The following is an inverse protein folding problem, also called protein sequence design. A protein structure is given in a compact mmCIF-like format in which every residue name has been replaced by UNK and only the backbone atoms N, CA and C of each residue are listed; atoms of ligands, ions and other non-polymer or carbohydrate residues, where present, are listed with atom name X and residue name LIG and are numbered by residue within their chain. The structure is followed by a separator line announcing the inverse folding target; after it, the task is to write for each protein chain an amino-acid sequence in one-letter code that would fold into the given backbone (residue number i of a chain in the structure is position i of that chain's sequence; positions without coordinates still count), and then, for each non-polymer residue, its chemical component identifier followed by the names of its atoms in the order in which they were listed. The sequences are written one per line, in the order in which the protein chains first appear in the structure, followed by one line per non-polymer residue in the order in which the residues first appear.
data_IF_143726030150
#
_entry.id   IF_143726030150
#
_cell.length_a   1.000
_cell.length_b   1.000
_cell.length_c   1.000
_cell.angle_alpha   90.00
_cell.angle_beta   90.00
_cell.angle_gamma   90.00
#
_symmetry.space_group_name_H-M   'P 1'
#
loop_
_entity.id
_entity.type
_entity.pdbx_description
1 polymer ?
#
# COMPACT_ATOMS: atom_id res chain seq x y z
N UNK A 1 -29.56 -9.05 -1.65
CA UNK A 1 -29.61 -9.58 -3.27
C UNK A 1 -30.64 -8.76 -4.32
N UNK A 2 -29.58 -8.40 -5.26
CA UNK A 2 -30.37 -8.52 -6.44
C UNK A 2 -30.22 -9.13 -7.38
N UNK A 3 -31.38 -9.14 -8.40
CA UNK A 3 -31.89 -10.01 -9.33
C UNK A 3 -30.59 -9.65 -10.58
N UNK A 4 -29.91 -10.27 -11.41
CA UNK A 4 -29.05 -9.81 -12.55
C UNK A 4 -29.87 -9.57 -13.85
N UNK A 5 -30.06 -8.88 -14.21
CA UNK A 5 -30.68 -8.89 -15.59
C UNK A 5 -29.70 -8.36 -17.12
N UNK A 6 -30.25 -8.47 -18.30
CA UNK A 6 -29.96 -8.01 -19.57
C UNK A 6 -29.35 -6.53 -19.15
N UNK A 7 -27.60 -5.85 -19.87
CA UNK A 7 -27.66 -4.47 -19.84
C UNK A 7 -27.47 -3.70 -18.40
N UNK A 8 -27.35 -4.80 -16.71
CA UNK A 8 -26.76 -4.30 -15.76
C UNK A 8 -25.59 -3.30 -16.13
N UNK A 9 -25.10 -2.63 -15.33
CA UNK A 9 -24.46 -1.43 -15.26
C UNK A 9 -23.88 -1.70 -14.22
N UNK A 10 -22.62 -1.83 -13.16
CA UNK A 10 -22.29 -2.32 -12.43
C UNK A 10 -20.65 -1.16 -12.48
N UNK A 11 -20.55 -0.27 -11.70
CA UNK A 11 -19.95 0.52 -11.33
C UNK A 11 -18.11 0.53 -11.48
N UNK A 12 -17.75 0.90 -12.07
CA UNK A 12 -16.44 0.07 -13.17
C UNK A 12 -15.78 0.64 -11.48
N UNK A 13 -15.31 1.54 -10.35
CA UNK A 13 -14.70 2.12 -9.59
C UNK A 13 -14.75 1.45 -8.56
N UNK A 14 -16.10 0.44 -8.68
CA UNK A 14 -16.24 0.07 -6.88
C UNK A 14 -16.37 -1.52 -6.96
N UNK A 15 -15.33 -1.90 -5.98
CA UNK A 15 -15.35 -3.53 -5.84
C UNK A 15 -16.89 -4.01 -5.79
N UNK A 16 -17.08 -5.07 -6.64
CA UNK A 16 -18.23 -5.92 -6.06
C UNK A 16 -17.61 -6.99 -5.73
N UNK A 17 -19.28 -7.40 -4.76
CA UNK A 17 -18.87 -8.89 -4.33
C UNK A 17 -20.61 -9.35 -5.48
N UNK A 18 -19.96 -11.07 -5.92
CA UNK A 18 -21.24 -11.35 -7.00
C UNK A 18 -21.26 -12.70 -6.50
N UNK A 19 -21.99 -12.90 -6.02
CA UNK A 19 -22.86 -14.24 -5.31
C UNK A 19 -23.90 -15.14 -6.65
N UNK A 20 -23.47 -16.15 -6.29
CA UNK A 20 -24.71 -17.03 -7.08
C UNK A 20 -25.82 -17.79 -6.34
N UNK A 21 -27.02 -17.50 -5.96
CA UNK A 21 -28.16 -17.98 -5.53
C UNK A 21 -28.51 -19.26 -5.89
N UNK A 22 -27.76 -20.55 -5.01
CA UNK A 22 -28.83 -21.75 -5.01
C UNK A 22 -29.54 -22.46 -4.90
N UNK A 23 -30.25 -21.82 -4.03
CA UNK A 23 -31.53 -22.50 -3.45
C UNK A 23 -31.80 -21.13 -2.29
N UNK A 24 -32.97 -21.35 -1.90
CA UNK A 24 -33.75 -20.38 -1.04
C UNK A 24 -34.71 -21.63 -0.06
N UNK A 25 -34.76 -21.62 0.86
CA UNK A 25 -35.87 -22.16 1.68
C UNK A 25 -35.50 -22.01 2.72
N UNK A 26 -37.25 -22.42 3.83
CA UNK A 26 -37.19 -22.70 4.84
C UNK A 26 -36.72 -23.73 5.89
N UNK A 27 -35.81 -23.50 6.57
CA UNK A 27 -35.28 -25.17 7.05
C UNK A 27 -35.78 -25.88 7.74
N UNK A 28 -36.24 -26.63 7.46
CA UNK A 28 -36.88 -28.06 8.56
C UNK A 28 -36.45 -29.36 8.15
N UNK A 29 -36.60 -30.09 9.36
CA UNK A 29 -36.62 -31.52 9.35
C UNK A 29 -36.60 -32.58 7.59
N UNK A 30 -38.00 -32.25 7.39
CA UNK A 30 -38.53 -32.86 6.16
C UNK A 30 -37.81 -32.79 5.16
N UNK A 31 -36.88 -31.29 4.99
CA UNK A 31 -36.08 -30.84 3.77
C UNK A 31 -34.71 -31.20 3.76
N UNK A 32 -34.16 -31.93 4.75
CA UNK A 32 -32.55 -32.39 4.83
C UNK A 32 -32.44 -32.78 3.69
N UNK A 33 -33.04 -33.65 2.57
CA UNK A 33 -32.35 -34.43 1.47
C UNK A 33 -32.48 -33.12 0.52
N UNK A 34 -33.53 -32.23 0.60
CA UNK A 34 -33.15 -31.02 -0.67
C UNK A 34 -31.89 -30.51 0.18
N UNK A 35 -31.66 -29.77 1.08
CA UNK A 35 -30.64 -29.09 1.67
C UNK A 35 -29.51 -29.61 1.40
N UNK A 36 -29.00 -31.28 1.56
CA UNK A 36 -27.78 -32.04 0.92
C UNK A 36 -27.89 -31.94 -0.31
N UNK A 37 -28.72 -31.97 -1.06
CA UNK A 37 -28.75 -31.73 -2.44
C UNK A 37 -28.35 -30.21 -3.51
N UNK A 38 -28.92 -29.08 -2.86
CA UNK A 38 -28.27 -28.04 -2.72
C UNK A 38 -27.04 -27.45 -2.50
N UNK A 39 -26.37 -27.85 -1.23
CA UNK A 39 -25.22 -27.79 -0.57
C UNK A 39 -24.23 -28.55 -1.52
N UNK A 40 -24.41 -29.89 -2.14
CA UNK A 40 -23.81 -29.98 -2.87
C UNK A 40 -23.54 -29.85 -4.45
N UNK A 41 -24.41 -28.78 -5.01
CA UNK A 41 -24.67 -28.30 -6.13
C UNK A 41 -24.29 -27.05 -5.56
N UNK A 42 -24.19 -26.21 -4.78
CA UNK A 42 -23.27 -25.20 -4.29
C UNK A 42 -22.10 -24.98 -3.78
N UNK A 43 -21.24 -25.94 -3.63
CA UNK A 43 -19.88 -26.28 -3.41
C UNK A 43 -19.52 -26.84 -4.70
N UNK A 44 -20.04 -27.22 -5.47
CA UNK A 44 -19.34 -27.83 -7.13
C UNK A 44 -19.36 -26.38 -7.74
N UNK A 45 -20.13 -25.27 -7.42
CA UNK A 45 -20.11 -24.51 -8.27
C UNK A 45 -19.32 -23.28 -8.05
N UNK A 46 -19.00 -22.71 -6.33
CA UNK A 46 -18.03 -22.42 -5.75
C UNK A 46 -16.80 -22.57 -5.72
N UNK A 47 -16.53 -23.97 -6.39
CA UNK A 47 -15.21 -24.59 -6.19
C UNK A 47 -15.06 -25.14 -4.57
N UNK A 48 -15.72 -25.09 -4.44
CA UNK A 48 -15.40 -26.14 -2.07
C UNK A 48 -15.98 -24.66 -1.55
N UNK A 49 -16.28 -23.81 -2.11
CA UNK A 49 -16.75 -22.37 -1.14
C UNK A 49 -18.18 -22.17 -1.61
N UNK A 50 -18.82 -22.30 -0.04
CA UNK A 50 -20.05 -21.44 0.55
C UNK A 50 -20.72 -20.62 1.02
N UNK A 51 -21.61 -19.93 0.65
CA UNK A 51 -21.62 -19.11 1.68
C UNK A 51 -23.71 -19.29 2.11
N UNK A 52 -23.92 -18.94 3.54
CA UNK A 52 -25.31 -19.31 4.07
C UNK A 52 -25.71 -17.86 4.68
N UNK A 53 -26.62 -17.55 3.62
CA UNK A 53 -27.68 -16.27 4.37
C UNK A 53 -28.66 -16.01 5.44
N UNK A 54 -28.95 -15.90 6.41
CA UNK A 54 -30.18 -15.76 7.31
C UNK A 54 -30.63 -14.94 6.59
N UNK A 55 -32.14 -14.67 5.90
CA UNK A 55 -32.95 -13.92 5.39
C UNK A 55 -33.59 -13.34 6.15
N UNK A 56 -33.69 -13.34 7.26
CA UNK A 56 -34.21 -12.80 8.59
C UNK A 56 -33.35 -11.27 9.28
N UNK A 57 -31.78 -11.84 9.60
CA UNK A 57 -31.16 -11.38 10.26
C UNK A 57 -30.12 -10.48 9.19
N UNK A 58 -29.46 -11.00 7.89
CA UNK A 58 -28.89 -11.11 6.97
C UNK A 58 -27.31 -11.12 7.39
N UNK A 59 -27.00 -11.98 8.35
CA UNK A 59 -25.82 -12.45 8.67
C UNK A 59 -25.44 -13.58 7.76
N UNK A 60 -24.20 -13.78 7.58
CA UNK A 60 -23.58 -14.60 6.20
C UNK A 60 -22.63 -15.42 6.89
N UNK A 61 -22.53 -16.63 6.47
CA UNK A 61 -21.71 -17.46 7.24
C UNK A 61 -21.01 -18.17 6.23
N UNK A 62 -19.59 -18.43 6.07
CA UNK A 62 -18.75 -18.94 5.15
C UNK A 62 -18.35 -20.36 5.42
N UNK A 63 -18.65 -20.95 4.72
CA UNK A 63 -18.16 -22.46 4.56
C UNK A 63 -17.16 -22.69 3.46
N UNK A 64 -16.28 -23.61 3.47
CA UNK A 64 -15.11 -24.08 2.27
C UNK A 64 -14.53 -25.46 3.19
N UNK A 65 -14.61 -26.25 1.90
CA UNK A 65 -13.75 -27.42 1.95
C UNK A 65 -12.13 -27.26 1.88
N UNK A 66 -11.94 -26.06 1.51
CA UNK A 66 -10.17 -25.41 1.30
C UNK A 66 -9.82 -24.81 2.70
N UNK A 67 -8.62 -24.67 2.78
CA UNK A 67 -8.10 -23.67 4.39
C UNK A 67 -8.92 -22.21 4.02
N UNK A 68 -9.56 -21.88 5.38
CA UNK A 68 -10.53 -20.59 5.27
C UNK A 68 -10.91 -20.65 6.25
N UNK A 69 -10.19 -19.26 7.64
CA UNK A 69 -10.69 -18.82 8.40
C UNK A 69 -12.53 -18.95 8.73
N UNK A 70 -13.11 -19.29 9.30
CA UNK A 70 -14.55 -19.26 9.08
C UNK A 70 -14.91 -18.28 9.35
N UNK A 71 -14.00 -17.67 10.40
CA UNK A 71 -14.78 -16.05 10.87
C UNK A 71 -14.50 -14.93 10.22
N UNK A 72 -13.31 -14.50 9.95
CA UNK A 72 -12.72 -13.64 8.85
C UNK A 72 -13.38 -14.04 7.17
N UNK A 73 -13.66 -14.84 7.01
CA UNK A 73 -13.69 -15.35 5.25
C UNK A 73 -12.52 -15.83 4.69
N UNK A 74 -11.35 -15.75 5.15
CA UNK A 74 -9.80 -15.65 4.34
C UNK A 74 -9.70 -16.93 4.44
N UNK A 75 -9.45 -17.43 3.05
CA UNK A 75 -9.08 -18.39 2.20
C UNK A 75 -7.84 -18.31 2.05
N UNK A 76 -7.03 -20.08 2.33
CA UNK A 76 -5.68 -19.97 2.06
C UNK A 76 -5.39 -20.96 1.03
N UNK A 77 -4.54 -20.71 -0.03
CA UNK A 77 -4.03 -21.54 -1.49
C UNK A 77 -3.93 -23.20 -0.61
N UNK A 78 -3.90 -24.43 -0.98
CA UNK A 78 -3.50 -25.61 -0.65
C UNK A 78 -1.45 -25.26 -0.73
N UNK A 79 -0.98 -25.55 0.85
CA UNK A 79 0.48 -25.38 0.73
C UNK A 79 1.33 -26.39 -0.36
N UNK A 80 2.22 -25.43 -1.59
CA UNK A 80 2.77 -26.38 -1.91
C UNK A 80 4.13 -26.08 -2.02
N UNK A 81 4.80 -26.70 -2.18
CA UNK A 81 6.53 -26.36 -2.14
C UNK A 81 7.15 -25.20 -2.50
N UNK A 82 6.30 -24.60 -3.74
CA UNK A 82 7.05 -23.21 -3.84
C UNK A 82 6.60 -22.45 -2.47
N UNK A 83 5.80 -22.07 -1.96
CA UNK A 83 5.08 -21.32 -1.01
C UNK A 83 5.89 -21.64 0.27
N UNK A 84 7.16 -21.80 0.18
CA UNK A 84 8.08 -22.30 1.39
C UNK A 84 9.52 -21.69 0.27
N UNK A 85 9.52 -21.73 -0.16
CA UNK A 85 10.61 -21.27 -0.94
C UNK A 85 10.93 -19.96 -1.38
N UNK A 86 12.13 -19.66 -0.48
CA UNK A 86 12.70 -17.97 -0.58
C UNK A 86 13.02 -17.50 -2.10
N UNK A 87 13.00 -18.81 -2.90
CA UNK A 87 13.56 -18.32 -4.16
C UNK A 87 12.22 -18.95 -4.85
N UNK A 88 10.78 -18.71 -4.84
CA UNK A 88 9.96 -18.44 -5.69
C UNK A 88 9.24 -17.16 -5.15
N UNK A 89 8.23 -16.15 -6.06
CA UNK A 89 7.47 -15.15 -5.69
C UNK A 89 6.74 -15.85 -5.22
N UNK A 90 5.82 -16.65 -4.58
CA UNK A 90 5.11 -16.79 -3.49
C UNK A 90 5.24 -16.89 -2.36
N UNK A 91 6.80 -18.03 -1.93
CA UNK A 91 7.45 -17.90 -0.70
C UNK A 91 8.48 -17.24 -0.40
N UNK A 92 8.93 -16.24 -0.95
CA UNK A 92 9.67 -15.19 -1.10
C UNK A 92 8.90 -14.10 0.16
N UNK A 93 10.02 -13.86 0.98
CA UNK A 93 9.76 -12.37 2.25
C UNK A 93 9.22 -11.01 0.85
N UNK A 94 8.21 -10.81 0.96
CA UNK A 94 8.16 -9.29 -0.08
C UNK A 94 8.85 -8.42 0.20
N UNK A 95 8.94 -8.02 1.51
CA UNK A 95 10.47 -7.41 2.04
C UNK A 95 11.65 -7.31 1.09
N UNK A 96 12.24 -8.31 1.33
CA UNK A 96 13.64 -9.20 1.01
C UNK A 96 13.44 -9.95 -0.46
N UNK A 97 12.96 -10.28 -1.19
CA UNK A 97 12.63 -10.91 -2.36
C UNK A 97 13.46 -12.21 -2.02
N UNK A 98 13.50 -12.49 -0.99
CA UNK A 98 14.49 -14.05 -0.65
C UNK A 98 15.77 -13.73 -0.42
N UNK A 99 16.14 -12.56 -0.65
CA UNK A 99 17.55 -11.74 -0.03
C UNK A 99 17.94 -12.19 1.12
N UNK A 100 17.16 -12.23 1.87
CA UNK A 100 17.29 -12.64 4.01
C UNK A 100 18.22 -10.64 4.21
N UNK A 101 18.01 -9.89 3.47
CA UNK A 101 18.36 -8.75 3.82
C UNK A 101 17.51 -7.50 3.21
N UNK A 102 17.79 -6.57 4.07
CA UNK A 102 16.50 -4.89 3.32
C UNK A 102 17.23 -3.39 3.46
N UNK A 103 17.64 -2.96 2.73
CA UNK A 103 18.25 -1.66 2.50
C UNK A 103 17.49 -0.99 3.50
N UNK A 104 17.99 -0.41 5.02
CA UNK A 104 17.46 0.77 5.92
C UNK A 104 18.17 1.76 5.41
N UNK A 105 17.62 2.90 5.56
CA UNK A 105 18.03 4.07 5.47
C UNK A 105 18.61 4.37 6.74
N UNK A 106 19.89 4.98 6.79
CA UNK A 106 20.26 5.25 7.97
C UNK A 106 20.11 6.69 8.52
N UNK A 107 19.10 7.16 8.96
CA UNK A 107 18.74 8.78 9.57
C UNK A 107 19.44 8.93 10.61
N UNK A 108 20.79 8.61 11.05
CA UNK A 108 21.77 9.41 11.99
C UNK A 108 22.61 9.84 10.45
N UNK A 109 22.61 9.32 9.63
CA UNK A 109 23.24 9.71 8.18
C UNK A 109 22.89 10.90 7.52
N UNK A 110 21.58 10.48 7.23
CA UNK A 110 20.65 11.40 6.33
C UNK A 110 20.32 12.84 7.19
N UNK A 111 20.23 13.00 8.39
CA UNK A 111 20.21 14.11 9.57
C UNK A 111 21.10 13.80 10.82
N UNK A 112 22.68 14.14 10.32
CA UNK A 112 23.34 13.76 11.17
C UNK A 112 23.24 15.31 12.51
N UNK A 113 22.70 16.30 12.09
CA UNK A 113 22.59 17.54 13.09
C UNK A 113 21.11 18.14 12.55
N UNK A 114 20.45 17.56 13.65
CA UNK A 114 18.90 17.97 13.48
C UNK A 114 18.25 19.59 14.00
N UNK A 115 20.06 19.98 14.52
CA UNK A 115 19.49 21.64 15.02
C UNK A 115 19.75 22.42 13.56
N UNK A 116 20.16 22.12 12.09
CA UNK A 116 19.91 22.81 10.97
C UNK A 116 18.91 22.52 10.48
N UNK A 117 18.84 23.55 9.61
CA UNK A 117 17.61 23.63 9.02
C UNK A 117 17.29 22.88 7.49
N UNK A 118 16.63 22.36 6.80
CA UNK A 118 16.66 21.74 5.72
C UNK A 118 17.44 22.51 4.73
N UNK A 119 16.91 23.83 4.83
CA UNK A 119 17.67 25.31 3.83
C UNK A 119 19.28 24.76 3.97
N UNK A 120 19.48 25.01 5.31
CA UNK A 120 20.84 24.88 5.49
C UNK A 120 21.88 23.53 5.41
N UNK A 121 21.14 22.76 4.34
CA UNK A 121 21.67 21.79 4.40
C UNK A 121 21.49 20.64 5.21
N UNK A 122 20.55 20.31 6.45
CA UNK A 122 20.15 19.57 7.55
C UNK A 122 20.06 18.22 7.21
N UNK A 123 19.20 17.76 5.72
CA UNK A 123 18.99 16.62 5.00
C UNK A 123 20.72 16.25 3.97
N UNK A 124 21.27 16.08 4.88
CA UNK A 124 22.87 15.93 4.25
C UNK A 124 22.17 15.21 2.68
N UNK A 125 21.65 14.39 2.40
CA UNK A 125 21.61 13.79 1.28
C UNK A 125 20.63 14.98 -0.02
N UNK A 126 20.07 15.69 0.35
CA UNK A 126 19.47 16.99 -0.42
C UNK A 126 20.80 18.08 -0.37
N UNK A 127 21.49 18.58 0.14
CA UNK A 127 22.75 18.97 0.40
C UNK A 127 22.17 20.71 0.79
N UNK A 128 23.18 21.22 0.58
CA UNK A 128 22.16 23.21 1.23
C UNK A 128 21.16 23.38 -0.37
N UNK A 129 20.05 24.37 0.34
CA UNK A 129 19.07 24.73 -0.69
C UNK A 129 19.53 25.28 -1.95
N UNK A 130 18.71 24.69 -2.98
CA UNK A 130 18.67 24.97 -4.66
C UNK A 130 17.79 25.14 -5.18
N UNK A 131 17.35 25.71 -6.05
CA UNK A 131 16.29 26.20 -6.78
C UNK A 131 15.74 25.16 -7.52
N UNK A 132 15.25 24.17 -7.44
CA UNK A 132 15.03 23.16 -7.58
C UNK A 132 13.57 22.33 -7.40
N UNK A 133 12.81 21.39 -7.76
CA UNK A 133 11.63 20.83 -7.93
C UNK A 133 11.36 20.18 -6.28
N UNK A 134 12.42 19.45 -5.78
CA UNK A 134 12.62 18.76 -4.58
C UNK A 134 12.57 19.48 -3.54
N UNK A 135 13.13 20.78 -3.47
CA UNK A 135 13.00 21.73 -2.35
C UNK A 135 11.83 22.62 -2.53
N UNK A 136 11.10 23.40 -3.91
CA UNK A 136 9.71 23.50 -3.77
C UNK A 136 8.74 22.42 -3.16
N UNK A 137 8.76 21.38 -3.55
CA UNK A 137 8.12 20.38 -3.13
C UNK A 137 7.91 20.03 -1.16
N UNK A 138 9.14 20.09 -0.85
CA UNK A 138 9.42 20.21 0.42
C UNK A 138 8.67 21.48 1.28
N UNK A 139 8.97 22.85 0.61
CA UNK A 139 8.68 23.94 0.85
C UNK A 139 6.96 23.75 1.07
N UNK A 140 6.46 23.42 0.06
CA UNK A 140 4.88 23.28 0.02
C UNK A 140 4.76 22.37 1.17
N UNK A 141 5.23 21.85 1.74
CA UNK A 141 5.00 20.63 2.95
C UNK A 141 4.81 20.99 4.56
N UNK A 142 6.34 22.00 3.80
CA UNK A 142 6.53 22.71 5.51
C UNK A 142 5.30 23.61 5.26
N UNK A 143 5.03 24.49 4.68
CA UNK A 143 4.17 25.03 4.65
C UNK A 143 2.41 24.91 5.07
N UNK A 144 2.26 23.40 4.12
CA UNK A 144 0.82 22.61 4.87
C UNK A 144 1.10 22.64 6.63
N UNK A 145 2.43 22.20 6.97
CA UNK A 145 2.27 21.89 8.46
C UNK A 145 2.47 23.23 9.17
N UNK A 146 2.45 24.58 8.58
CA UNK A 146 2.79 26.06 9.51
C UNK A 146 4.29 25.89 9.63
N UNK A 147 5.22 24.84 9.38
CA UNK A 147 6.61 25.63 9.60
C UNK A 147 7.44 26.15 7.99
N UNK A 148 8.66 26.30 7.99
CA UNK A 148 9.55 26.75 7.00
C UNK A 148 10.48 26.06 7.01
N UNK A 149 10.86 25.79 5.87
CA UNK A 149 12.34 25.03 5.36
C UNK A 149 13.67 25.52 6.08
N UNK A 150 13.20 26.72 6.67
CA UNK A 150 14.14 27.47 7.33
C UNK A 150 13.95 27.39 9.31
N UNK A 151 13.24 26.62 9.50
CA UNK A 151 12.76 25.60 10.71
C UNK A 151 14.15 24.91 11.05
N UNK A 152 14.50 24.93 12.56
CA UNK A 152 15.66 23.65 12.33
C UNK A 152 15.24 22.53 12.67
N UNK A 153 15.43 21.07 12.13
CA UNK A 153 15.07 19.62 11.68
C UNK A 153 14.50 19.53 12.96
N UNK A 154 14.93 19.96 13.86
CA UNK A 154 14.03 19.21 15.52
C UNK A 154 12.90 19.88 15.72
N UNK A 155 12.51 20.68 15.53
CA UNK A 155 11.26 21.79 15.78
C UNK A 155 10.05 21.64 14.68
N UNK A 156 10.82 20.72 13.61
CA UNK A 156 9.86 20.65 12.80
C UNK A 156 8.60 19.08 13.06
N UNK A 157 7.47 19.41 13.17
CA UNK A 157 6.30 18.28 13.29
C UNK A 157 6.74 17.17 12.83
N UNK A 158 6.67 15.73 14.11
CA UNK A 158 7.17 14.63 13.28
C UNK A 158 6.11 13.82 12.22
N UNK A 159 5.07 14.18 11.93
CA UNK A 159 4.36 14.15 10.54
C UNK A 159 4.59 15.08 9.50
N UNK A 160 4.84 16.12 9.59
CA UNK A 160 5.77 16.79 8.59
C UNK A 160 6.82 16.15 7.87
N UNK A 161 8.04 15.92 9.01
CA UNK A 161 9.10 15.44 8.51
C UNK A 161 8.77 13.78 8.41
N UNK A 162 7.86 12.85 8.82
CA UNK A 162 7.69 11.53 7.85
C UNK A 162 7.18 11.58 6.39
N UNK A 163 6.06 12.60 6.16
CA UNK A 163 5.98 13.21 4.98
C UNK A 163 6.85 13.67 4.31
N UNK A 164 8.09 14.38 4.51
CA UNK A 164 9.24 14.97 3.79
C UNK A 164 10.04 13.92 3.61
N UNK A 165 10.21 12.37 4.49
CA UNK A 165 10.97 11.43 4.13
C UNK A 165 10.66 10.13 3.45
N UNK A 166 8.92 10.31 3.66
CA UNK A 166 8.25 9.23 3.27
C UNK A 166 7.77 8.84 1.95
N UNK A 167 7.41 10.32 1.86
CA UNK A 167 6.20 10.97 0.62
C UNK A 167 4.98 11.25 1.15
N UNK A 168 4.27 11.70 0.16
CA UNK A 168 2.95 11.60 0.56
C UNK A 168 1.96 11.71 -0.67
N UNK A 169 0.63 10.40 -0.40
CA UNK A 169 -0.38 10.60 -1.65
C UNK A 169 -1.26 11.76 -1.93
N UNK A 170 -0.79 12.75 -1.21
CA UNK A 170 -1.49 13.95 -1.42
C UNK A 170 -1.09 14.69 -2.73
N UNK A 171 -1.97 15.60 -3.68
CA UNK A 171 -1.27 15.76 -4.68
C UNK A 171 -1.18 17.49 -3.26
N UNK A 172 0.61 18.33 -4.20
CA UNK A 172 1.31 19.62 -3.19
C UNK A 172 0.86 20.12 -4.59
N UNK A 173 0.01 21.96 -3.94
CA UNK A 173 0.20 22.42 -4.61
C UNK A 173 1.67 23.59 -4.90
N UNK A 174 1.99 23.63 -5.87
CA UNK A 174 3.84 24.15 -5.44
C UNK A 174 3.10 25.91 -6.19
N UNK A 175 3.65 26.04 -5.71
CA UNK A 175 3.77 28.00 -5.79
C UNK A 175 5.19 28.64 -6.39
N UNK A 176 5.64 28.82 -7.45
CA UNK A 176 6.96 29.33 -7.47
C UNK A 176 6.87 30.36 -8.92
N UNK A 177 7.42 31.64 -8.64
CA UNK A 177 7.57 32.50 -9.97
C UNK A 177 8.40 32.14 -10.98
N UNK A 178 8.99 31.26 -11.23
CA UNK A 178 10.26 30.95 -12.35
C UNK A 178 9.29 30.14 -12.95
N UNK A 179 7.97 28.98 -12.39
CA UNK A 179 6.98 28.66 -13.19
C UNK A 179 5.92 29.24 -13.75
N UNK A 180 5.61 30.30 -13.60
CA UNK A 180 4.89 31.27 -13.90
C UNK A 180 3.44 31.23 -13.27
N UNK A 181 2.28 32.21 -12.99
CA UNK A 181 1.00 32.11 -12.64
C UNK A 181 0.50 30.93 -12.24
N UNK A 182 0.68 29.47 -13.18
CA UNK A 182 0.04 28.28 -13.11
C UNK A 182 0.11 27.65 -11.45
N UNK A 183 -0.47 27.34 -11.00
CA UNK A 183 -0.97 26.17 -9.85
C UNK A 183 -0.51 24.67 -10.54
N UNK A 184 0.75 24.19 -9.73
CA UNK A 184 0.63 22.51 -10.41
C UNK A 184 0.48 22.18 -9.10
N UNK A 185 0.16 20.90 -9.60
CA UNK A 185 -0.05 19.91 -8.63
C UNK A 185 0.68 19.16 -9.04
N UNK A 186 1.66 18.72 -8.12
CA UNK A 186 2.59 17.42 -8.25
C UNK A 186 2.59 16.65 -6.77
N UNK A 187 2.83 15.05 -7.34
CA UNK A 187 3.06 14.20 -6.17
C UNK A 187 4.60 14.52 -5.62
N UNK A 188 4.74 13.80 -4.27
CA UNK A 188 5.84 14.08 -3.62
C UNK A 188 6.34 12.51 -2.96
N UNK A 189 6.91 12.29 -3.48
CA UNK A 189 7.49 10.77 -3.41
C UNK A 189 8.72 10.41 -2.12
N UNK A 190 8.84 11.41 -1.48
CA UNK A 190 9.93 11.59 -0.21
C UNK A 190 11.67 11.47 -0.80
N UNK A 191 12.63 11.59 0.42
CA UNK A 191 13.87 11.57 -0.16
C UNK A 191 14.09 10.25 0.30
N UNK A 192 13.69 9.65 0.90
CA UNK A 192 13.89 7.89 1.03
C UNK A 192 14.01 7.20 -0.23
N UNK A 193 12.33 7.52 -0.78
CA UNK A 193 12.45 6.82 -2.37
C UNK A 193 13.37 7.43 -3.43
N UNK A 194 14.17 9.05 -3.43
CA UNK A 194 15.27 9.36 -4.01
C UNK A 194 16.20 9.04 -3.75
N UNK A 195 16.84 8.95 -2.52
CA UNK A 195 18.00 7.72 -2.06
C UNK A 195 18.23 6.63 -2.71
N UNK A 196 16.95 6.02 -2.32
CA UNK A 196 16.96 4.51 -2.96
C UNK A 196 16.87 4.44 -4.26
N UNK A 197 16.25 5.09 -5.18
CA UNK A 197 16.78 5.29 -7.01
C UNK A 197 17.71 5.11 -6.90
N UNK A 198 18.82 6.48 -6.69
CA UNK A 198 20.16 6.32 -6.64
C UNK A 198 21.15 5.06 -6.52
N UNK A 199 20.42 4.24 -5.62
CA UNK A 199 21.13 3.03 -5.82
C UNK A 199 20.71 1.38 -6.86
N UNK A 200 19.80 1.76 -7.53
CA UNK A 200 19.67 1.10 -8.71
C UNK A 200 20.53 0.54 -9.85
N UNK A 201 20.35 -0.36 -10.62
CA UNK A 201 21.50 -0.46 -11.20
C UNK A 201 21.52 0.15 -12.37
N UNK A 202 20.58 1.24 -12.87
CA UNK A 202 20.30 1.89 -13.96
C UNK A 202 21.19 3.24 -13.26
N UNK A 203 21.67 3.42 -12.30
CA UNK A 203 22.51 4.66 -11.45
C UNK A 203 23.87 4.60 -12.02
N UNK A 204 24.74 5.88 -12.18
CA UNK A 204 26.22 6.04 -12.22
C UNK A 204 26.89 5.07 -10.96
N UNK A 205 27.71 4.44 -11.22
CA UNK A 205 28.42 4.28 -9.69
C UNK A 205 28.54 5.19 -9.21
N UNK A 206 28.79 6.17 -8.95
CA UNK A 206 29.04 7.53 -8.22
C UNK A 206 27.87 8.19 -7.62
N UNK A 207 26.71 7.37 -7.87
CA UNK A 207 25.30 7.82 -7.31
C UNK A 207 24.91 6.64 -6.84
N UNK A 208 25.46 5.26 -6.87
CA UNK A 208 25.14 4.13 -5.94
C UNK A 208 26.25 4.60 -4.98
N UNK A 209 27.80 5.04 -5.11
CA UNK A 209 28.62 5.02 -3.62
C UNK A 209 27.87 5.93 -3.06
N UNK A 210 27.43 6.91 -3.65
CA UNK A 210 26.89 8.15 -2.59
C UNK A 210 25.31 7.62 -2.01
N UNK A 211 24.76 6.69 -2.61
CA UNK A 211 23.54 6.29 -1.83
C UNK A 211 23.96 4.97 -1.11
N UNK A 212 24.65 4.63 -0.76
CA UNK A 212 25.16 3.21 -0.23
C UNK A 212 25.62 4.02 0.59
N UNK A 213 26.33 5.44 1.04
CA UNK A 213 26.57 6.00 2.26
C UNK A 213 25.45 6.36 3.44
N UNK A 214 24.48 6.23 2.46
CA UNK A 214 22.97 6.49 3.60
C UNK A 214 21.90 5.12 4.31
N UNK A 215 22.84 4.28 3.47
CA UNK A 215 21.93 3.08 3.81
C UNK A 215 22.71 1.97 4.75
N UNK A 216 22.31 1.27 5.61
CA UNK A 216 22.65 0.20 6.32
C UNK A 216 21.57 -1.17 6.02
N UNK A 217 22.41 -2.30 6.08
CA UNK A 217 22.01 -3.47 6.06
C UNK A 217 21.41 -3.91 7.37
#
# INVERSE_FOLDING_TARGET
LKEIFHGMKLDRYKMHSIEVVIDKMIVSEADERRLKESLKIAMKQGDGLVLILDAETNEVRHYSRRLMDPVTGLSYSEPAPHNFSFNSPQGACPKCKGLGQVNLLDMDKIVPDPSLSIYSGGIVALGKYKNSLIFWQIEALCQKHGVTIKTPIRDIPEEAMDEIMNGTDERLQIKNDSLGSSNYFLSYEGVAKYILMQQESEASASAQKWAGHFIKM
#
